data_IF_317453038922
#
_entry.id   IF_317453038922
#
_cell.length_a   1.000
_cell.length_b   1.000
_cell.length_c   1.000
_cell.angle_alpha   90.00
_cell.angle_beta   90.00
_cell.angle_gamma   90.00
#
_symmetry.space_group_name_H-M   'P 1'
#
loop_
_entity.id
_entity.type
_entity.pdbx_description
1 polymer ?
#
# COMPACT_ATOMS: atom_id res chain seq x y z
N UNK A 1 18.27 14.90 -14.89
CA UNK A 1 17.22 16.82 -14.32
C UNK A 1 17.40 17.17 -13.27
N UNK A 2 18.03 18.19 -12.20
CA UNK A 2 18.30 18.81 -10.79
C UNK A 2 16.61 18.53 -10.68
N UNK A 3 15.34 19.06 -11.22
CA UNK A 3 14.29 18.56 -10.46
C UNK A 3 13.90 17.46 -10.02
N UNK A 4 14.06 16.43 -11.03
CA UNK A 4 14.07 14.85 -10.47
C UNK A 4 15.10 14.27 -9.70
N UNK A 5 15.80 14.77 -9.21
CA UNK A 5 16.45 14.81 -8.03
C UNK A 5 15.67 15.29 -6.88
N UNK A 6 15.69 16.68 -6.53
CA UNK A 6 14.97 17.50 -5.77
C UNK A 6 13.76 16.42 -5.25
N UNK A 7 12.72 16.09 -6.61
CA UNK A 7 11.20 15.27 -5.95
C UNK A 7 11.51 13.73 -5.41
N UNK A 8 12.29 13.24 -6.00
CA UNK A 8 12.86 12.00 -5.32
C UNK A 8 13.30 12.03 -3.55
N UNK A 9 14.10 13.34 -3.26
CA UNK A 9 14.59 13.90 -2.37
C UNK A 9 13.76 13.89 -1.34
N UNK A 10 12.95 14.46 -1.83
CA UNK A 10 11.59 15.21 -1.59
C UNK A 10 10.73 13.88 -0.13
N UNK A 11 10.45 12.62 -1.67
CA UNK A 11 9.71 11.44 -1.52
C UNK A 11 10.65 10.87 -0.51
N UNK A 12 11.67 10.77 -0.82
CA UNK A 12 12.21 9.52 0.51
C UNK A 12 12.14 10.39 2.15
N UNK A 13 12.28 11.77 2.25
CA UNK A 13 11.91 12.40 3.39
C UNK A 13 11.06 12.54 4.36
N UNK A 14 9.93 12.60 3.39
CA UNK A 14 8.61 11.98 3.37
C UNK A 14 7.76 11.05 4.27
N UNK A 15 8.80 10.22 3.52
CA UNK A 15 8.31 8.52 4.17
C UNK A 15 8.62 8.55 5.91
N UNK A 16 7.39 8.30 6.64
CA UNK A 16 7.65 8.16 7.77
C UNK A 16 7.56 6.72 8.07
N UNK A 17 8.76 5.97 9.28
CA UNK A 17 8.41 4.81 9.63
C UNK A 17 8.01 4.98 11.56
N UNK A 18 6.32 4.66 11.43
CA UNK A 18 5.89 5.06 12.35
C UNK A 18 5.72 3.59 13.24
N UNK A 19 6.26 2.69 12.91
CA UNK A 19 6.01 1.57 13.54
C UNK A 19 7.04 0.58 13.00
N UNK A 20 8.16 -0.12 14.10
CA UNK A 20 8.73 -1.48 13.87
C UNK A 20 9.18 -2.38 14.44
N UNK A 21 8.72 -3.35 14.81
CA UNK A 21 9.04 -4.22 16.27
C UNK A 21 9.80 -5.50 15.84
N UNK A 22 10.40 -5.03 14.82
CA UNK A 22 12.55 -5.64 14.63
C UNK A 22 11.77 -6.65 13.07
N UNK A 23 10.91 -5.97 12.07
CA UNK A 23 10.68 -6.90 11.12
C UNK A 23 11.55 -6.40 10.44
N UNK A 24 11.80 -4.89 10.25
CA UNK A 24 12.52 -4.49 9.13
C UNK A 24 14.20 -4.15 9.61
N UNK A 25 14.71 -4.07 8.81
CA UNK A 25 15.10 -4.01 7.26
C UNK A 25 15.18 -5.71 6.52
N UNK A 26 14.21 -6.29 5.67
CA UNK A 26 14.03 -7.65 4.98
C UNK A 26 15.18 -8.11 4.47
N UNK A 27 16.28 -7.88 4.71
CA UNK A 27 17.63 -7.57 4.31
C UNK A 27 18.54 -9.25 4.57
N UNK A 28 18.09 -10.23 5.71
CA UNK A 28 18.57 -10.78 5.66
C UNK A 28 18.65 -12.15 5.52
N UNK A 29 17.51 -12.72 4.83
CA UNK A 29 17.35 -13.93 3.92
C UNK A 29 16.24 -13.62 2.64
N UNK A 30 16.86 -14.61 1.18
CA UNK A 30 15.73 -14.22 0.25
C UNK A 30 14.78 -14.58 1.20
N UNK A 31 14.17 -14.43 0.55
CA UNK A 31 11.82 -14.37 0.67
C UNK A 31 11.29 -14.07 -0.46
N UNK A 32 10.48 -14.73 -0.07
CA UNK A 32 9.01 -14.32 -1.23
C UNK A 32 8.00 -13.20 -0.39
N UNK A 33 8.00 -12.28 -1.09
CA UNK A 33 7.21 -11.19 -0.68
C UNK A 33 6.14 -11.19 -1.79
N UNK A 34 4.84 -11.16 -1.06
CA UNK A 34 4.30 -10.70 -2.13
C UNK A 34 3.43 -9.10 -1.59
N UNK A 35 3.14 -8.56 -2.67
CA UNK A 35 2.68 -6.82 -2.19
C UNK A 35 1.26 -6.86 -3.09
N UNK A 36 0.47 -6.64 -1.96
CA UNK A 36 -0.87 -6.46 -2.17
C UNK A 36 -1.63 -5.67 -1.79
N UNK A 37 -3.11 -5.04 -1.70
CA UNK A 37 -3.60 -3.45 -1.17
C UNK A 37 -3.71 -2.72 -2.65
N UNK A 38 -5.11 -2.47 -2.21
CA UNK A 38 -5.23 -1.24 -2.71
C UNK A 38 -4.50 -0.08 -4.07
N UNK A 39 -3.64 0.42 -2.91
CA UNK A 39 -2.65 1.29 -3.46
C UNK A 39 -1.18 0.69 -3.90
N UNK A 40 -1.28 -0.59 -3.66
CA UNK A 40 -0.25 -1.36 -4.56
C UNK A 40 0.57 -0.95 -5.59
N UNK A 41 -0.61 -0.76 -6.65
CA UNK A 41 0.22 -1.00 -7.92
C UNK A 41 -0.78 0.13 -8.70
N UNK A 42 -0.95 0.94 -9.11
CA UNK A 42 -1.14 2.39 -9.34
C UNK A 42 -1.12 3.73 -9.39
N UNK A 43 -1.47 4.41 -10.33
CA UNK A 43 -0.78 6.27 -10.13
C UNK A 43 -1.68 7.21 -9.38
N UNK A 44 -2.62 6.61 -8.54
CA UNK A 44 -3.23 7.08 -7.26
C UNK A 44 -2.47 7.99 -6.54
N UNK A 45 -0.91 7.59 -5.89
CA UNK A 45 0.14 8.13 -5.24
C UNK A 45 0.46 9.69 -5.68
N UNK A 46 0.01 10.00 -6.86
CA UNK A 46 0.26 11.28 -7.38
C UNK A 46 -0.62 12.14 -6.88
N UNK A 47 -1.79 11.95 -6.73
CA UNK A 47 -2.91 12.89 -5.57
C UNK A 47 -3.92 13.35 -6.76
N UNK A 48 -4.71 14.03 -6.29
CA UNK A 48 -6.18 14.44 -6.93
C UNK A 48 -5.84 14.86 -8.06
N UNK A 49 -5.25 16.18 -7.89
CA UNK A 49 -4.81 17.03 -8.95
C UNK A 49 -3.81 17.00 -9.98
N UNK A 50 -3.38 15.73 -9.53
CA UNK A 50 -2.16 15.09 -11.18
C UNK A 50 -2.97 15.01 -12.31
N UNK A 51 -2.55 15.73 -13.34
CA UNK A 51 -3.10 15.27 -14.78
C UNK A 51 -2.18 13.91 -14.68
N UNK A 52 -2.86 13.15 -16.37
CA UNK A 52 -2.37 11.86 -16.22
C UNK A 52 -0.97 12.37 -16.71
N UNK A 53 -0.16 11.41 -16.23
CA UNK A 53 0.98 10.95 -16.87
C UNK A 53 1.07 9.84 -17.58
N UNK A 54 2.30 9.85 -18.34
CA UNK A 54 3.11 8.53 -18.99
C UNK A 54 3.70 7.77 -17.83
N UNK A 55 3.25 6.34 -18.09
CA UNK A 55 3.51 5.16 -17.35
C UNK A 55 5.22 5.43 -16.36
N UNK A 56 6.01 5.69 -17.87
CA UNK A 56 7.23 5.83 -17.35
C UNK A 56 7.78 6.75 -16.65
N UNK A 57 7.16 7.78 -16.04
CA UNK A 57 7.53 8.54 -15.33
C UNK A 57 6.96 8.62 -14.09
N UNK A 58 5.92 7.34 -13.76
CA UNK A 58 5.64 6.98 -12.40
C UNK A 58 6.36 5.68 -11.88
N UNK A 59 6.76 5.95 -10.41
CA UNK A 59 7.09 4.05 -10.33
C UNK A 59 6.32 3.96 -9.59
N UNK A 60 5.25 2.70 -9.39
CA UNK A 60 4.65 2.79 -8.73
C UNK A 60 5.18 1.46 -6.73
N UNK A 61 4.30 1.74 -5.90
CA UNK A 61 4.83 0.99 -4.63
C UNK A 61 5.74 -0.30 -5.05
N UNK A 62 4.61 -1.06 -5.64
CA UNK A 62 4.97 -2.48 -6.09
C UNK A 62 6.37 -2.54 -6.82
N UNK A 63 6.02 -1.77 -8.14
CA UNK A 63 7.64 -2.07 -8.85
C UNK A 63 8.71 -1.07 -8.07
N UNK A 64 8.72 -0.06 -6.79
CA UNK A 64 9.91 0.38 -6.25
C UNK A 64 10.34 -0.81 -5.23
N UNK A 65 9.33 -1.59 -4.90
CA UNK A 65 9.20 -2.53 -3.92
C UNK A 65 10.03 -3.71 -4.77
N UNK A 66 9.54 -4.23 -5.50
CA UNK A 66 10.22 -5.32 -6.65
C UNK A 66 11.70 -4.92 -7.18
N UNK A 67 11.74 -3.57 -7.52
CA UNK A 67 13.05 -3.66 -8.05
C UNK A 67 14.29 -3.34 -7.33
N UNK A 68 14.06 -2.83 -5.62
CA UNK A 68 14.69 -2.86 -4.54
C UNK A 68 14.85 -4.53 -3.84
N UNK A 69 13.40 -5.25 -4.17
CA UNK A 69 14.15 -6.92 -3.15
C UNK A 69 14.49 -7.64 -4.58
N UNK A 70 14.17 -7.75 -5.79
CA UNK A 70 15.08 -8.06 -7.18
C UNK A 70 16.98 -8.09 -6.10
N UNK A 71 16.86 -7.29 -6.33
CA UNK A 71 18.74 -6.68 -5.98
C UNK A 71 19.19 -7.20 -4.71
N UNK A 72 18.15 -7.52 -3.45
CA UNK A 72 18.74 -8.30 -2.27
C UNK A 72 18.42 -9.68 -2.60
N UNK A 73 18.40 -10.41 -3.52
CA UNK A 73 17.36 -11.56 -4.37
C UNK A 73 16.69 -12.10 -3.61
N UNK A 74 15.20 -11.07 -3.38
CA UNK A 74 14.13 -11.55 -3.24
C UNK A 74 13.49 -12.04 -4.76
N UNK A 75 11.93 -12.81 -3.86
CA UNK A 75 11.17 -12.95 -5.07
C UNK A 75 10.30 -11.86 -4.48
N UNK A 76 10.07 -10.84 -6.05
CA UNK A 76 8.77 -10.14 -5.08
C UNK A 76 7.45 -10.08 -5.73
N UNK A 77 6.44 -10.56 -5.91
CA UNK A 77 4.95 -10.62 -6.89
C UNK A 77 4.26 -10.10 -6.27
N UNK A 78 2.92 -9.34 -6.94
CA UNK A 78 1.97 -8.51 -6.82
C UNK A 78 0.64 -9.54 -7.15
N UNK A 79 -0.32 -9.59 -6.08
CA UNK A 79 -1.59 -9.46 -6.27
C UNK A 79 -2.74 -8.50 -6.22
N UNK A 80 -3.05 -8.36 -7.33
CA UNK A 80 -4.36 -7.40 -7.26
C UNK A 80 -5.57 -7.88 -6.28
N UNK A 81 -5.95 -7.04 -5.48
CA UNK A 81 -6.89 -7.34 -3.96
C UNK A 81 -7.86 -6.05 -3.98
N UNK A 82 -8.21 -5.54 -5.45
CA UNK A 82 -9.29 -4.53 -5.99
C UNK A 82 -8.67 -3.22 -6.05
N UNK A 83 -8.28 -2.43 -6.47
CA UNK A 83 -7.64 -1.02 -6.76
C UNK A 83 -9.01 -0.28 -6.11
N UNK A 84 -10.15 -0.31 -6.22
CA UNK A 84 -11.12 0.14 -5.70
C UNK A 84 -11.99 -0.23 -4.34
N UNK A 85 -10.73 0.79 -3.48
CA UNK A 85 -11.32 0.43 -2.25
C UNK A 85 -12.51 0.07 -1.39
N UNK A 86 -13.55 1.17 -1.61
CA UNK A 86 -14.87 1.14 -1.41
C UNK A 86 -15.56 -0.39 -1.38
N UNK A 87 -15.22 -1.00 -3.26
CA UNK A 87 -15.78 -2.03 -3.50
C UNK A 87 -14.74 -3.37 -3.32
N UNK A 88 -14.10 -3.62 -2.57
CA UNK A 88 -13.13 -4.60 -1.81
C UNK A 88 -14.35 -5.69 -1.29
N UNK A 89 -14.38 -7.12 -2.12
CA UNK A 89 -15.33 -7.91 -1.61
C UNK A 89 -14.94 -8.91 -0.85
N UNK A 90 -15.30 -9.67 -0.17
CA UNK A 90 -15.34 -11.11 0.76
C UNK A 90 -14.52 -12.27 -0.26
N UNK A 91 -14.55 -11.91 -1.74
CA UNK A 91 -14.41 -12.72 -2.57
C UNK A 91 -12.67 -12.59 -3.27
N UNK A 92 -12.53 -11.04 -3.09
CA UNK A 92 -10.53 -10.63 -3.27
C UNK A 92 -10.52 -10.67 -2.00
N UNK A 93 -10.60 -10.61 -0.95
CA UNK A 93 -10.26 -10.90 0.65
C UNK A 93 -9.60 -12.29 0.44
N UNK A 94 -10.86 -13.71 0.10
CA UNK A 94 -10.13 -15.01 -0.09
C UNK A 94 -9.08 -14.68 -0.87
N UNK A 95 -9.00 -14.13 -1.93
CA UNK A 95 -8.29 -14.58 -3.31
C UNK A 95 -6.86 -14.17 -2.04
N UNK A 96 -6.83 -13.01 -2.12
CA UNK A 96 -5.42 -12.29 -1.43
C UNK A 96 -4.84 -13.18 -0.52
N UNK A 97 -5.73 -14.00 0.73
CA UNK A 97 -5.14 -14.97 1.63
C UNK A 97 -5.11 -16.53 0.82
N UNK A 98 -5.41 -16.92 0.04
CA UNK A 98 -5.29 -17.68 -0.55
C UNK A 98 -3.69 -18.11 -1.29
N UNK A 99 -3.42 -16.29 -1.90
CA UNK A 99 -2.05 -15.97 -2.71
C UNK A 99 -0.54 -16.02 -1.63
N UNK A 100 -1.29 -15.36 -0.69
CA UNK A 100 -0.24 -14.92 0.49
C UNK A 100 0.24 -16.41 1.16
N UNK A 101 -0.74 -17.53 1.21
CA UNK A 101 -0.52 -18.53 1.80
C UNK A 101 1.22 -19.46 1.31
N UNK A 102 1.10 -18.82 -0.03
CA UNK A 102 2.66 -19.02 -0.58
C UNK A 102 4.33 -18.33 -0.75
N UNK A 103 3.70 -17.33 0.66
CA UNK A 103 4.76 -16.54 0.54
C UNK A 103 5.40 -15.94 1.86
N UNK A 104 6.48 -16.01 2.22
CA UNK A 104 7.46 -16.30 3.58
C UNK A 104 6.94 -14.44 4.32
N UNK A 105 6.63 -13.12 3.71
CA UNK A 105 5.79 -12.11 4.33
C UNK A 105 5.18 -11.71 3.16
N UNK A 106 4.30 -10.82 3.67
CA UNK A 106 3.19 -9.73 3.18
C UNK A 106 3.55 -7.89 3.35
N UNK A 107 3.22 -7.38 2.29
CA UNK A 107 3.84 -5.98 2.08
C UNK A 107 2.06 -5.58 1.57
N UNK A 108 1.11 -5.05 2.72
CA UNK A 108 -0.27 -4.38 2.37
C UNK A 108 0.20 -3.09 2.47
N UNK A 109 -0.25 -2.43 1.35
CA UNK A 109 -0.13 -1.41 0.86
C UNK A 109 -1.84 -0.56 1.05
N UNK A 110 -2.20 -0.10 1.91
CA UNK A 110 -3.72 0.71 2.37
C UNK A 110 -3.81 2.53 1.99
N UNK A 111 -4.56 2.64 2.31
CA UNK A 111 -5.13 4.42 2.63
C UNK A 111 -6.15 4.73 1.92
N UNK A 112 -6.11 6.28 1.98
CA UNK A 112 -7.14 6.44 0.86
C UNK A 112 -6.51 7.17 -0.76
N UNK A 113 -7.46 7.03 -1.63
CA UNK A 113 -6.88 7.70 -3.18
C UNK A 113 -8.32 8.72 -3.44
N UNK A 114 -7.72 9.35 -4.55
CA UNK A 114 -8.76 10.28 -4.97
C UNK A 114 -9.18 9.18 -6.36
N UNK A 115 -8.51 8.30 -7.00
CA UNK A 115 -9.28 7.20 -8.03
C UNK A 115 -10.14 7.61 -8.80
N UNK A 116 -10.05 8.65 -9.80
CA UNK A 116 -10.47 10.11 -10.73
C UNK A 116 -11.42 8.87 -11.58
N UNK A 117 -10.22 8.02 -12.56
CA UNK A 117 -10.17 7.24 -13.08
C UNK A 117 -11.60 6.34 -13.31
N UNK A 118 -11.79 5.96 -11.36
CA UNK A 118 -13.16 4.77 -11.46
C UNK A 118 -14.46 5.59 -11.10
N UNK A 119 -14.20 7.05 -11.43
CA UNK A 119 -15.35 7.75 -11.16
C UNK A 119 -15.89 8.92 -9.63
N UNK A 120 -16.10 9.83 -9.65
CA UNK A 120 -16.16 10.64 -8.62
C UNK A 120 -16.84 9.77 -7.34
N UNK A 121 -17.66 9.13 -7.53
CA UNK A 121 -17.89 7.92 -6.62
C UNK A 121 -17.25 7.21 -5.61
N UNK A 122 -16.74 6.82 -6.10
CA UNK A 122 -15.05 6.19 -5.72
C UNK A 122 -14.18 6.23 -4.70
N UNK A 123 -14.03 8.16 -5.43
CA UNK A 123 -13.37 8.76 -4.49
C UNK A 123 -13.37 8.36 -2.92
N UNK A 124 -11.91 8.26 -2.51
CA UNK A 124 -12.18 8.39 -0.76
C UNK A 124 -11.31 9.67 0.17
N UNK A 125 -10.72 10.29 -1.01
CA UNK A 125 -9.86 11.58 -0.82
C UNK A 125 -9.50 12.26 -1.57
N UNK A 126 -9.16 13.96 -1.44
CA UNK A 126 -9.11 14.62 -2.72
C UNK A 126 -10.60 15.72 -2.84
N UNK A 127 -10.59 16.67 -3.51
CA UNK A 127 -11.72 17.59 -4.11
C UNK A 127 -12.08 17.77 -4.01
N UNK A 128 -13.94 17.90 -3.36
CA UNK A 128 -15.37 17.35 -2.88
C UNK A 128 -15.45 15.80 -1.93
N UNK A 129 -14.57 15.93 -1.55
CA UNK A 129 -14.78 14.59 -0.67
C UNK A 129 -14.91 14.88 0.68
N UNK A 130 -15.95 15.09 1.75
CA UNK A 130 -16.33 14.84 2.55
C UNK A 130 -16.26 13.64 3.24
N UNK A 131 -15.89 13.01 4.34
CA UNK A 131 -15.51 11.72 5.09
C UNK A 131 -16.19 12.37 6.70
N UNK A 132 -17.34 11.66 7.55
CA UNK A 132 -17.68 11.88 8.65
C UNK A 132 -16.10 10.79 9.67
N UNK A 133 -15.65 9.95 9.09
CA UNK A 133 -14.43 8.90 10.01
C UNK A 133 -13.35 9.19 9.37
N UNK A 134 -12.22 8.96 9.97
CA UNK A 134 -10.78 8.94 9.83
C UNK A 134 -10.45 6.97 9.52
N UNK A 135 -11.09 6.50 9.69
CA UNK A 135 -10.94 4.96 9.45
C UNK A 135 -11.12 5.07 7.77
N UNK A 136 -9.88 3.47 7.71
CA UNK A 136 -10.28 2.97 6.25
C UNK A 136 -11.45 3.06 5.69
N UNK A 137 -10.99 3.35 3.98
CA UNK A 137 -12.38 3.07 3.57
C UNK A 137 -12.60 1.16 2.76
N UNK A 138 -14.24 1.06 2.82
CA UNK A 138 -14.32 0.07 2.82
C UNK A 138 -13.78 -1.31 3.81
N UNK A 139 -13.78 -2.37 2.79
CA UNK A 139 -12.59 -3.33 3.73
C UNK A 139 -11.46 -3.74 4.11
N UNK A 140 -10.74 -2.83 3.81
CA UNK A 140 -9.58 -2.35 3.94
C UNK A 140 -9.13 -3.55 5.08
N UNK A 141 -9.62 -3.04 6.31
CA UNK A 141 -9.29 -3.50 7.37
C UNK A 141 -9.38 -4.81 7.68
N UNK A 142 -10.38 -5.49 7.22
CA UNK A 142 -11.08 -6.69 7.18
C UNK A 142 -9.90 -7.91 6.16
N UNK A 143 -9.71 -7.13 5.03
CA UNK A 143 -8.39 -7.27 4.42
C UNK A 143 -6.94 -7.39 5.47
N UNK A 144 -6.73 -6.70 5.65
CA UNK A 144 -5.70 -6.59 6.75
C UNK A 144 -5.80 -7.77 7.84
N UNK A 145 -6.53 -7.91 8.50
CA UNK A 145 -6.98 -8.63 9.08
C UNK A 145 -6.78 -10.43 8.86
N UNK A 146 -7.64 -10.83 7.75
CA UNK A 146 -7.70 -11.58 6.92
C UNK A 146 -5.94 -11.68 6.82
N UNK A 147 -4.89 -11.07 6.62
CA UNK A 147 -4.05 -11.33 6.17
C UNK A 147 -2.94 -11.54 7.24
N UNK A 148 -3.38 -11.04 8.41
CA UNK A 148 -2.51 -11.03 9.63
C UNK A 148 -2.88 -12.41 10.34
N UNK A 149 -4.24 -12.77 10.01
CA UNK A 149 -4.39 -14.06 10.45
C UNK A 149 -3.44 -15.12 10.16
N UNK A 150 -3.09 -15.01 9.09
CA UNK A 150 -1.82 -16.00 7.93
C UNK A 150 -0.35 -16.60 9.33
N UNK A 151 -0.13 -15.61 10.14
CA UNK A 151 0.64 -15.55 11.46
C UNK A 151 2.16 -15.24 10.65
N UNK A 152 2.45 -14.44 9.28
CA UNK A 152 3.71 -14.16 8.57
C UNK A 152 3.99 -12.75 9.08
N UNK A 153 4.99 -12.38 8.50
CA UNK A 153 5.80 -11.06 9.15
C UNK A 153 4.89 -10.33 7.92
N UNK A 154 4.76 -9.06 7.98
CA UNK A 154 3.75 -8.23 7.55
C UNK A 154 4.11 -6.69 8.01
N UNK A 155 4.09 -5.76 6.69
CA UNK A 155 4.19 -4.50 6.34
C UNK A 155 2.94 -4.08 5.97
N UNK A 156 2.45 -3.08 6.77
CA UNK A 156 1.64 -2.43 6.40
C UNK A 156 2.19 -0.73 5.38
N UNK A 157 1.68 -0.49 4.87
CA UNK A 157 2.49 1.05 4.03
C UNK A 157 1.18 2.10 3.91
N UNK A 158 0.88 3.07 4.55
CA UNK A 158 -0.50 3.99 4.68
C UNK A 158 -0.21 4.74 3.57
N UNK A 159 -0.89 4.99 2.73
CA UNK A 159 -0.94 6.12 1.48
C UNK A 159 -2.51 7.06 1.59
N UNK A 160 -2.12 8.41 2.34
CA UNK A 160 -3.34 9.08 2.78
C UNK A 160 -3.22 10.82 2.85
N UNK A 161 -3.88 11.31 2.20
CA UNK A 161 -3.69 12.80 2.48
C UNK A 161 -4.39 12.89 3.73
N UNK A 162 -4.94 12.14 4.68
CA UNK A 162 -5.26 12.99 6.13
C UNK A 162 -4.61 11.84 6.75
N UNK A 163 -5.04 12.45 7.78
CA UNK A 163 -4.42 11.17 9.39
C UNK A 163 -5.69 9.84 8.91
N UNK A 164 -5.11 8.74 9.22
CA UNK A 164 -5.81 7.48 9.62
C UNK A 164 -6.01 6.85 10.57
N UNK A 165 -6.89 7.23 11.14
CA UNK A 165 -7.25 6.19 12.88
C UNK A 165 -7.94 5.40 12.57
N UNK A 166 -6.70 4.07 12.48
CA UNK A 166 -7.17 2.75 12.61
C UNK A 166 -6.34 2.26 13.94
N UNK A 167 -6.84 2.14 15.37
CA UNK A 167 -5.78 1.51 15.99
C UNK A 167 -5.41 0.03 15.74
N UNK A 168 -6.33 -0.68 15.26
CA UNK A 168 -5.85 -2.15 15.51
C UNK A 168 -4.56 -2.35 14.47
N UNK A 169 -4.39 -1.69 13.28
CA UNK A 169 -3.38 -1.73 12.53
C UNK A 169 -2.12 -1.29 13.31
N UNK A 170 -2.54 0.21 14.07
CA UNK A 170 -0.67 0.63 15.16
C UNK A 170 -0.63 -0.67 16.66
N UNK A 171 -1.73 -1.23 17.03
CA UNK A 171 -1.35 -2.24 17.30
C UNK A 171 -1.10 -3.45 17.12
N UNK A 172 -1.30 -3.78 15.93
CA UNK A 172 -1.09 -5.37 15.83
C UNK A 172 -0.47 -5.32 14.69
N UNK A 173 0.32 -4.66 13.84
CA UNK A 173 0.86 -4.79 12.69
C UNK A 173 2.48 -4.39 13.60
N UNK A 174 3.51 -5.42 12.78
CA UNK A 174 4.26 -5.11 13.51
C UNK A 174 5.30 -4.29 12.88
N UNK A 175 5.45 -3.57 11.56
CA UNK A 175 5.73 -2.73 11.08
C UNK A 175 4.53 -1.81 10.37
N UNK A 176 4.30 -0.57 10.45
CA UNK A 176 3.72 0.35 9.60
C UNK A 176 5.02 1.55 9.05
N UNK A 177 4.86 2.07 7.80
CA UNK A 177 5.26 3.41 7.26
C UNK A 177 4.04 4.16 6.34
N UNK A 178 4.29 5.43 6.82
CA UNK A 178 3.29 6.47 6.25
C UNK A 178 3.99 7.20 5.13
#
# INVERSE_FOLDING_TARGET
VPHQQTALDMARKSIVLLKNDGILPFISKKQKILVTGPNANNNTILGDWALAQPEENVTTIYEGIQALGESYGHQVDFHDSNEDMRNITDYDIKKAVKKAKKYDSIFLVLGDNSMRHLGEQNKVAGENVARASLDLAGEQLKLAQALYSLGKPMLVVLVNGKPISEPWIYESIPAVIE
#
